data_IF_128874002563
#
_entry.id   IF_128874002563
#
_cell.length_a   1.000
_cell.length_b   1.000
_cell.length_c   1.000
_cell.angle_alpha   90.00
_cell.angle_beta   90.00
_cell.angle_gamma   90.00
#
_symmetry.space_group_name_H-M   'P 1'
#
loop_
_entity.id
_entity.type
_entity.pdbx_description
1 polymer ?
#
# COMPACT_ATOMS: atom_id res chain seq x y z
N UNK A 1 10.91 -18.80 44.00
CA UNK A 1 9.89 -18.17 43.17
C UNK A 1 9.62 -16.75 43.12
N UNK A 2 9.75 -16.36 41.55
CA UNK A 2 9.56 -14.57 41.41
C UNK A 2 7.93 -14.40 41.22
N UNK A 3 7.72 -13.44 42.13
CA UNK A 3 6.53 -13.27 41.76
C UNK A 3 6.40 -12.10 40.45
N UNK A 4 5.67 -11.96 39.29
CA UNK A 4 5.66 -11.32 38.14
C UNK A 4 3.77 -11.15 38.57
N UNK A 5 4.35 -9.73 38.91
CA UNK A 5 3.09 -8.66 38.68
C UNK A 5 2.98 -8.01 37.33
N UNK A 6 1.84 -7.88 36.97
CA UNK A 6 1.48 -7.34 35.88
C UNK A 6 0.90 -6.01 36.37
N UNK A 7 1.75 -4.52 36.38
CA UNK A 7 1.28 -3.98 36.60
C UNK A 7 0.39 -3.13 35.41
N UNK A 8 -0.69 -2.31 35.74
CA UNK A 8 -1.92 -1.74 34.98
C UNK A 8 -1.69 -0.10 35.00
N UNK A 9 -1.03 0.33 33.93
CA UNK A 9 -1.15 1.97 33.84
C UNK A 9 0.01 1.74 32.51
N UNK A 10 -0.13 2.23 31.09
CA UNK A 10 0.55 2.13 30.01
C UNK A 10 0.95 3.81 29.85
N UNK A 11 2.14 4.20 29.82
CA UNK A 11 2.12 5.36 28.78
C UNK A 11 3.11 4.90 27.85
N UNK A 12 2.59 4.92 26.94
CA UNK A 12 3.18 4.83 25.18
C UNK A 12 4.67 5.43 25.71
N UNK A 13 5.31 4.22 25.61
CA UNK A 13 6.73 5.00 24.77
C UNK A 13 7.03 5.38 23.45
N UNK A 14 7.88 6.89 23.54
CA UNK A 14 8.14 6.96 21.73
C UNK A 14 9.07 6.04 21.13
N UNK A 15 9.17 5.30 20.09
CA UNK A 15 9.99 4.48 19.27
C UNK A 15 10.98 5.83 18.60
N UNK A 16 12.46 5.33 19.30
CA UNK A 16 13.41 6.26 18.45
C UNK A 16 14.05 7.04 19.33
N UNK A 17 13.30 7.31 20.84
CA UNK A 17 14.42 7.62 21.88
C UNK A 17 14.65 6.96 22.79
N UNK A 18 13.98 5.32 22.75
CA UNK A 18 13.76 4.47 24.19
C UNK A 18 14.33 3.28 23.68
N UNK A 19 15.22 2.96 23.20
CA UNK A 19 15.94 1.33 23.42
C UNK A 19 15.98 0.55 24.05
N UNK A 20 16.27 1.28 25.64
CA UNK A 20 16.60 0.92 26.89
C UNK A 20 15.13 1.07 27.86
N UNK A 21 14.06 1.63 27.03
CA UNK A 21 13.07 1.46 28.29
C UNK A 21 12.36 0.46 27.91
N UNK A 22 11.92 -0.55 29.30
CA UNK A 22 11.23 -1.51 28.93
C UNK A 22 10.02 -0.92 29.28
N UNK A 23 9.39 -1.88 27.84
CA UNK A 23 7.59 -1.50 27.43
C UNK A 23 7.12 -2.87 28.06
N UNK A 24 5.65 -2.25 28.35
CA UNK A 24 4.94 -2.60 29.55
C UNK A 24 3.94 -4.30 28.60
N UNK A 25 4.32 -5.64 29.24
CA UNK A 25 3.62 -6.69 28.78
C UNK A 25 2.00 -6.39 28.82
N UNK A 26 1.28 -6.36 27.39
CA UNK A 26 -0.11 -6.10 27.90
C UNK A 26 -1.00 -7.50 27.90
N UNK A 27 -1.51 -7.66 29.28
CA UNK A 27 -2.15 -8.86 29.11
C UNK A 27 -3.73 -8.82 29.03
N UNK A 28 -4.21 -9.83 28.67
CA UNK A 28 -5.84 -9.80 28.60
C UNK A 28 -6.60 -9.68 29.82
N UNK A 29 -7.89 -9.59 30.34
CA UNK A 29 -8.87 -8.55 31.51
C UNK A 29 -8.51 -10.03 32.90
N UNK A 30 -8.16 -11.34 32.28
CA UNK A 30 -8.06 -12.17 32.91
C UNK A 30 -6.69 -12.70 33.62
N UNK A 31 -5.70 -12.09 32.68
CA UNK A 31 -4.66 -11.83 33.14
C UNK A 31 -3.61 -12.97 31.94
N UNK A 32 -3.98 -13.33 30.99
CA UNK A 32 -3.47 -14.20 29.81
C UNK A 32 -2.59 -13.06 28.98
N UNK A 33 -1.27 -12.92 28.87
CA UNK A 33 -0.22 -13.15 28.04
C UNK A 33 -0.66 -12.98 26.63
N UNK A 34 -0.44 -12.15 25.78
CA UNK A 34 -0.80 -12.80 24.34
C UNK A 34 0.08 -11.66 23.46
N UNK A 35 0.67 -12.26 22.65
CA UNK A 35 1.57 -11.69 21.79
C UNK A 35 0.60 -11.22 20.65
N UNK A 36 0.98 -9.90 20.32
CA UNK A 36 0.30 -9.70 19.07
C UNK A 36 0.90 -9.69 17.79
N UNK A 37 0.06 -9.92 17.01
CA UNK A 37 0.99 -9.77 15.26
C UNK A 37 1.77 -8.85 14.96
N UNK A 38 3.07 -8.64 14.53
CA UNK A 38 3.04 -6.83 14.37
C UNK A 38 2.63 -6.02 13.89
N UNK A 39 2.17 -6.97 12.75
CA UNK A 39 1.30 -5.43 12.26
C UNK A 39 0.08 -5.22 12.51
N UNK A 40 -0.51 -6.40 13.22
CA UNK A 40 -1.64 -5.91 14.42
C UNK A 40 -1.10 -5.02 15.23
N UNK A 41 -0.06 -5.21 15.79
CA UNK A 41 0.02 -4.06 17.04
C UNK A 41 0.71 -2.68 16.22
N UNK A 42 1.24 -2.79 14.81
CA UNK A 42 1.31 -1.18 14.00
C UNK A 42 0.09 -0.57 14.04
N UNK A 43 -1.21 -1.47 13.85
CA UNK A 43 -2.17 -1.00 13.32
C UNK A 43 -2.90 -0.98 14.74
N UNK A 44 -2.90 -1.02 15.85
CA UNK A 44 -3.25 -0.44 16.96
C UNK A 44 -2.44 0.46 17.30
N UNK A 45 -1.42 0.81 17.42
CA UNK A 45 -0.77 2.29 17.02
C UNK A 45 -1.08 3.21 16.17
N UNK A 46 -1.92 2.47 15.03
CA UNK A 46 -2.26 3.93 14.21
C UNK A 46 -0.81 3.91 13.06
N UNK A 47 -0.26 2.97 13.02
CA UNK A 47 0.83 3.14 12.15
C UNK A 47 0.58 2.54 10.86
N UNK A 48 -0.74 2.02 10.21
CA UNK A 48 -1.03 1.50 9.38
C UNK A 48 -1.93 2.48 8.51
N UNK A 49 -1.56 2.62 7.62
CA UNK A 49 -2.24 3.26 6.55
C UNK A 49 -2.64 2.77 5.07
N UNK A 50 -3.34 3.81 4.21
CA UNK A 50 -3.52 3.09 3.08
C UNK A 50 -4.21 4.49 2.35
N UNK A 51 -4.30 4.55 1.01
CA UNK A 51 -5.34 5.32 -0.23
C UNK A 51 -5.89 4.47 -1.47
N UNK A 52 -6.72 4.98 -1.46
CA UNK A 52 -7.12 4.38 -3.15
C UNK A 52 -7.16 5.22 -4.28
N UNK A 53 -6.49 5.01 -5.26
CA UNK A 53 -6.75 6.61 -6.77
C UNK A 53 -7.92 6.44 -6.80
N UNK A 54 -9.06 5.78 -7.02
CA UNK A 54 -10.49 5.56 -6.98
C UNK A 54 -11.49 4.64 -6.10
N UNK A 55 -12.86 4.95 -6.80
CA UNK A 55 -13.60 3.97 -5.74
C UNK A 55 -14.57 3.40 -6.59
N UNK A 56 -15.47 2.40 -6.05
CA UNK A 56 -16.59 1.72 -6.81
C UNK A 56 -17.78 2.88 -7.53
N UNK A 57 -17.46 3.79 -6.82
CA UNK A 57 -18.40 4.41 -7.27
C UNK A 57 -17.74 5.90 -8.42
N UNK A 58 -16.61 5.92 -8.59
CA UNK A 58 -15.92 6.88 -9.05
C UNK A 58 -14.77 6.29 -9.18
N UNK A 59 -14.96 4.99 -9.99
CA UNK A 59 -13.59 4.83 -10.60
C UNK A 59 -12.49 5.70 -11.35
N UNK A 60 -10.94 5.44 -11.51
CA UNK A 60 -10.63 6.07 -12.40
C UNK A 60 -10.05 5.30 -13.23
N UNK A 61 -9.56 6.24 -14.45
CA UNK A 61 -9.18 6.16 -15.76
C UNK A 61 -7.27 5.59 -15.28
N UNK A 62 -7.11 4.98 -15.81
CA UNK A 62 -5.81 3.97 -15.76
C UNK A 62 -5.08 3.75 -16.95
N UNK A 63 -3.92 3.39 -16.99
CA UNK A 63 -3.27 3.76 -18.55
C UNK A 63 -3.58 3.03 -19.60
N UNK A 64 -3.78 3.98 -20.48
CA UNK A 64 -3.75 2.72 -21.94
C UNK A 64 -2.03 2.38 -22.62
N UNK A 65 -1.82 1.51 -22.30
CA UNK A 65 -0.75 0.85 -22.68
C UNK A 65 0.40 1.23 -21.35
N UNK A 66 1.41 0.58 -21.63
CA UNK A 66 2.60 0.53 -20.15
C UNK A 66 3.28 1.66 -20.82
N UNK A 67 3.48 2.70 -19.50
CA UNK A 67 4.96 3.76 -19.44
C UNK A 67 5.16 4.02 -18.61
N UNK A 68 6.51 3.84 -18.76
CA UNK A 68 7.55 3.74 -17.65
C UNK A 68 7.34 4.95 -16.42
N UNK A 69 6.87 6.52 -17.19
CA UNK A 69 7.69 7.44 -16.39
C UNK A 69 5.77 7.74 -15.63
N UNK A 70 4.45 6.66 -15.82
CA UNK A 70 2.99 7.29 -15.73
C UNK A 70 2.93 6.31 -15.46
N UNK A 71 3.09 5.65 -13.57
CA UNK A 71 2.57 4.65 -12.57
C UNK A 71 1.23 5.20 -11.94
N UNK A 72 0.37 4.72 -12.13
CA UNK A 72 -1.57 4.59 -11.99
C UNK A 72 -1.29 5.21 -10.43
N UNK A 73 -0.75 4.25 -9.42
CA UNK A 73 -0.83 4.78 -7.91
C UNK A 73 0.71 4.90 -7.83
N UNK A 74 1.15 5.91 -7.07
CA UNK A 74 2.27 6.09 -6.52
C UNK A 74 2.24 6.81 -5.32
N UNK A 75 3.20 6.53 -4.27
CA UNK A 75 3.53 6.37 -2.56
C UNK A 75 5.26 7.27 -2.93
N UNK A 76 5.09 8.27 -2.82
CA UNK A 76 6.46 8.61 -2.38
C UNK A 76 6.53 8.72 -0.54
N UNK A 77 8.08 8.31 -0.48
CA UNK A 77 8.04 8.18 0.53
C UNK A 77 9.87 8.67 1.39
N UNK A 78 9.84 9.79 2.41
CA UNK A 78 10.41 10.64 2.32
C UNK A 78 11.66 10.15 3.49
N UNK A 79 12.68 10.85 3.23
CA UNK A 79 14.13 10.63 4.19
C UNK A 79 13.56 10.46 5.86
N UNK A 80 13.93 9.41 6.55
CA UNK A 80 13.70 9.05 7.79
C UNK A 80 12.56 8.48 7.85
N UNK A 81 11.84 7.96 6.85
CA UNK A 81 10.23 7.32 6.95
C UNK A 81 10.86 5.77 6.34
N UNK A 82 10.69 4.30 7.06
CA UNK A 82 10.79 3.46 6.54
C UNK A 82 9.56 2.45 6.21
N UNK A 83 8.93 2.28 5.40
CA UNK A 83 7.56 1.39 4.77
C UNK A 83 7.51 0.24 4.75
N UNK A 84 6.55 -0.48 5.61
CA UNK A 84 6.50 -2.03 4.73
C UNK A 84 4.98 -2.20 4.26
N UNK A 85 4.82 -2.50 2.83
CA UNK A 85 3.81 -2.96 2.01
C UNK A 85 2.73 -4.09 2.61
N UNK A 86 1.63 -3.54 3.01
CA UNK A 86 0.70 -4.72 3.36
C UNK A 86 -0.30 -5.30 2.67
N UNK A 87 -0.81 -4.57 1.65
CA UNK A 87 -1.41 -5.18 0.41
C UNK A 87 -1.81 -4.16 -0.77
N UNK A 88 -1.43 -4.75 -1.81
CA UNK A 88 -1.92 -3.67 -2.89
C UNK A 88 -2.86 -4.78 -3.65
N UNK A 89 -3.74 -3.57 -4.31
CA UNK A 89 -4.83 -4.03 -5.29
C UNK A 89 -4.87 -3.43 -5.94
N UNK A 90 -5.59 -4.14 -7.14
CA UNK A 90 -5.74 -3.43 -8.45
C UNK A 90 -7.48 -4.00 -8.62
N UNK A 91 -8.48 -3.15 -9.02
CA UNK A 91 -9.94 -3.85 -9.16
C UNK A 91 -9.61 -2.95 -10.44
N UNK A 92 -10.47 -3.79 -11.09
CA UNK A 92 -10.90 -4.03 -12.55
C UNK A 92 -12.40 -3.50 -12.57
N UNK A 93 -12.75 -2.33 -13.50
CA UNK A 93 -14.27 -2.08 -13.51
C UNK A 93 -14.80 -2.47 -15.28
N UNK A 94 -14.16 -2.99 -16.06
CA UNK A 94 -13.70 -2.43 -17.76
C UNK A 94 -15.18 -2.27 -18.13
N UNK A 95 -15.34 -0.93 -18.40
CA UNK A 95 -16.34 -0.61 -19.62
C UNK A 95 -16.43 -0.81 -20.70
N UNK A 96 -14.90 -1.22 -21.72
CA UNK A 96 -14.86 -1.49 -22.60
C UNK A 96 -15.14 -2.86 -23.48
N UNK A 97 -15.80 -2.46 -24.97
CA UNK A 97 -16.56 -3.65 -25.63
C UNK A 97 -15.24 -4.66 -25.85
N UNK A 98 -14.41 -4.32 -25.91
CA UNK A 98 -12.99 -5.26 -26.80
C UNK A 98 -12.04 -5.46 -25.55
N UNK A 99 -12.12 -7.36 -25.63
CA UNK A 99 -11.48 -7.63 -24.87
C UNK A 99 -9.53 -7.84 -24.65
N UNK A 100 -9.36 -7.03 -23.72
CA UNK A 100 -7.71 -6.56 -23.84
C UNK A 100 -6.78 -7.55 -22.22
N UNK A 101 -5.59 -7.99 -22.69
CA UNK A 101 -4.90 -8.24 -21.68
C UNK A 101 -4.35 -6.93 -20.46
N UNK A 102 -5.28 -7.26 -19.88
CA UNK A 102 -4.60 -6.44 -18.52
C UNK A 102 -2.93 -6.81 -18.17
N UNK A 103 -2.35 -5.89 -17.29
CA UNK A 103 -0.92 -6.54 -16.63
C UNK A 103 -0.81 -5.36 -15.56
N UNK A 104 0.00 -5.68 -14.78
CA UNK A 104 -0.47 -4.95 -13.83
C UNK A 104 0.81 -5.09 -12.57
N UNK A 105 1.69 -4.56 -11.98
CA UNK A 105 2.68 -5.04 -11.23
C UNK A 105 3.48 -3.65 -10.29
N UNK A 106 3.80 -3.76 -9.24
CA UNK A 106 4.58 -2.98 -8.35
C UNK A 106 6.12 -2.73 -8.10
N UNK A 107 6.58 -1.39 -8.37
CA UNK A 107 8.16 -1.21 -8.49
C UNK A 107 8.43 -0.83 -6.81
N UNK A 108 9.13 -1.25 -6.10
CA UNK A 108 10.28 -0.85 -5.47
C UNK A 108 11.40 0.05 -6.31
N UNK A 109 11.60 1.30 -6.21
CA UNK A 109 13.09 1.83 -6.12
C UNK A 109 13.21 3.17 -5.09
N UNK A 110 14.77 3.43 -4.99
CA UNK A 110 14.99 4.22 -4.60
C UNK A 110 15.12 6.14 -5.27
N UNK A 111 14.84 6.01 -6.25
CA UNK A 111 14.42 7.35 -7.56
C UNK A 111 12.58 7.88 -6.69
N UNK A 112 12.91 8.87 -6.44
CA UNK A 112 12.09 9.66 -5.88
C UNK A 112 11.39 10.42 -6.98
N UNK A 113 10.27 11.00 -7.32
CA UNK A 113 10.04 11.88 -8.37
C UNK A 113 9.34 12.97 -7.54
N UNK A 114 9.98 13.67 -7.72
CA UNK A 114 9.73 15.79 -7.21
C UNK A 114 9.34 15.95 -7.76
N UNK A 115 9.47 15.68 -9.26
CA UNK A 115 8.07 17.25 -10.62
C UNK A 115 7.65 15.64 -10.98
N UNK A 116 6.72 15.29 -10.50
CA UNK A 116 5.50 14.08 -10.89
C UNK A 116 4.51 15.48 -10.80
N UNK A 117 3.40 15.19 -12.03
CA UNK A 117 2.01 15.77 -12.20
C UNK A 117 1.22 14.96 -12.52
N UNK A 118 0.96 14.75 -11.27
CA UNK A 118 -0.50 13.76 -10.88
C UNK A 118 -1.61 14.54 -9.87
N UNK A 119 -2.78 13.70 -9.60
CA UNK A 119 -3.28 13.83 -9.13
C UNK A 119 -3.44 13.34 -7.21
N UNK A 120 -3.38 14.29 -6.12
CA UNK A 120 -3.24 14.13 -5.01
C UNK A 120 -4.04 13.38 -4.31
N UNK A 121 -3.62 11.85 -3.83
CA UNK A 121 -4.75 11.55 -2.83
C UNK A 121 -4.74 11.68 -1.47
N UNK A 122 -5.86 11.42 -0.62
CA UNK A 122 -5.67 11.49 0.48
C UNK A 122 -5.49 10.10 1.43
N UNK A 123 -4.13 10.27 1.96
CA UNK A 123 -3.51 8.62 2.76
C UNK A 123 -4.95 8.77 3.66
N UNK A 124 -5.50 7.79 4.59
CA UNK A 124 -6.26 7.62 5.98
C UNK A 124 -5.28 6.78 6.69
N UNK A 125 -5.45 6.46 7.98
CA UNK A 125 -4.82 5.97 8.65
C UNK A 125 -5.71 5.17 8.93
N UNK A 126 -5.54 3.61 9.10
CA UNK A 126 -6.54 2.07 9.41
C UNK A 126 -7.04 2.38 10.45
N UNK A 127 -6.87 2.86 11.82
CA UNK A 127 -7.22 3.64 12.82
C UNK A 127 -7.90 4.73 12.24
N UNK A 128 -9.21 4.48 12.59
CA UNK A 128 -10.53 5.77 12.38
C UNK A 128 -10.82 6.81 13.28
N UNK A 129 -9.68 6.84 14.49
CA UNK A 129 -9.63 8.09 15.42
C UNK A 129 -8.02 8.54 14.94
N UNK A 130 -7.37 8.38 13.90
CA UNK A 130 -6.42 8.72 12.83
C UNK A 130 -5.04 9.23 13.86
N UNK A 131 -4.67 8.50 15.64
CA UNK A 131 -3.84 9.10 16.25
C UNK A 131 -2.66 9.64 15.63
N UNK A 132 -2.30 9.16 14.68
CA UNK A 132 -0.84 9.58 13.86
C UNK A 132 -1.00 9.51 12.50
N UNK A 133 -0.46 10.92 11.53
CA UNK A 133 -0.33 10.70 10.00
C UNK A 133 0.67 10.58 9.78
N UNK A 134 0.70 9.97 8.91
CA UNK A 134 1.29 9.86 7.36
C UNK A 134 2.79 10.57 7.33
N UNK A 135 3.89 10.23 7.29
CA UNK A 135 4.65 11.62 6.77
C UNK A 135 4.64 11.29 4.83
N UNK A 136 4.85 10.26 4.20
CA UNK A 136 4.48 9.71 3.16
C UNK A 136 3.18 10.35 2.39
N UNK A 137 3.97 10.93 1.09
CA UNK A 137 2.93 11.58 0.01
C UNK A 137 2.67 10.22 -1.11
N UNK A 138 1.29 10.37 -1.48
CA UNK A 138 0.35 9.72 -2.26
C UNK A 138 -0.37 10.15 -3.54
N UNK A 139 -0.47 9.88 -4.32
CA UNK A 139 -0.81 10.22 -5.90
C UNK A 139 -1.18 9.27 -6.62
N UNK A 140 -2.34 9.52 -7.69
CA UNK A 140 -3.05 8.63 -8.33
C UNK A 140 -2.99 9.49 -9.65
N UNK A 141 -2.75 8.38 -10.86
CA UNK A 141 -3.21 8.64 -12.60
C UNK A 141 -2.40 10.00 -12.70
N UNK A 142 -0.51 9.32 -12.17
CA UNK A 142 0.43 9.87 -12.81
C UNK A 142 0.55 10.29 -14.40
N UNK A 143 0.63 11.85 -14.79
CA UNK A 143 0.90 12.14 -16.18
C UNK A 143 1.94 11.95 -16.84
N UNK A 144 2.83 12.23 -16.02
CA UNK A 144 4.21 13.05 -16.28
C UNK A 144 5.23 12.41 -15.17
N UNK A 145 6.28 11.89 -14.84
CA UNK A 145 7.31 11.46 -13.88
C UNK A 145 8.08 11.03 -14.74
N UNK A 146 9.14 10.60 -13.87
CA UNK A 146 10.41 9.44 -13.39
C UNK A 146 10.72 8.75 -13.87
N UNK A 147 11.38 8.26 -14.31
CA UNK A 147 12.06 6.21 -14.96
C UNK A 147 12.43 6.01 -13.65
N UNK A 148 11.68 5.39 -12.88
CA UNK A 148 11.99 3.97 -11.81
C UNK A 148 13.02 2.91 -11.77
N UNK A 149 13.33 3.20 -13.22
CA UNK A 149 14.52 1.65 -14.24
C UNK A 149 16.05 2.14 -13.26
N UNK A 150 16.22 3.01 -12.41
CA UNK A 150 17.96 3.49 -12.03
C UNK A 150 17.58 3.28 -10.78
N UNK A 151 19.08 3.75 -10.22
CA UNK A 151 18.91 3.06 -8.68
C UNK A 151 19.32 1.31 -8.20
N UNK A 152 18.64 1.37 -6.99
CA UNK A 152 18.38 -0.20 -6.39
C UNK A 152 16.71 -0.03 -6.57
N UNK A 153 16.63 -0.71 -7.20
CA UNK A 153 15.00 -1.47 -7.69
C UNK A 153 14.81 -3.01 -7.82
N UNK A 154 13.71 -2.97 -7.64
CA UNK A 154 13.31 -4.28 -7.82
C UNK A 154 10.99 -4.37 -8.11
N UNK A 155 11.22 -5.03 -9.30
CA UNK A 155 9.39 -5.41 -9.15
C UNK A 155 9.12 -6.74 -8.50
N UNK A 156 8.86 -6.39 -7.53
CA UNK A 156 8.52 -7.44 -6.45
C UNK A 156 7.21 -8.15 -6.19
N UNK A 157 6.09 -7.70 -7.36
CA UNK A 157 5.19 -8.05 -7.35
C UNK A 157 4.09 -7.83 -9.03
N UNK A 158 4.04 -8.52 -9.77
CA UNK A 158 3.70 -8.90 -10.97
C UNK A 158 2.23 -9.32 -10.71
N UNK A 159 0.73 -8.74 -10.62
CA UNK A 159 -0.24 -9.65 -10.67
C UNK A 159 -0.87 -10.20 -12.21
N UNK A 160 -2.13 -11.14 -12.17
CA UNK A 160 -2.24 -11.89 -13.61
C UNK A 160 -2.26 -11.05 -14.46
N UNK A 161 -1.72 -11.74 -15.87
CA UNK A 161 -2.22 -10.93 -16.93
C UNK A 161 -3.12 -11.92 -17.70
N UNK A 162 -4.55 -11.59 -17.70
CA UNK A 162 -5.81 -11.90 -17.95
C UNK A 162 -7.00 -11.18 -18.88
N UNK A 163 -7.65 -12.00 -19.47
CA UNK A 163 -8.60 -11.10 -20.52
C UNK A 163 -9.65 -11.22 -19.40
N UNK A 164 -10.18 -10.03 -18.70
CA UNK A 164 -11.58 -9.99 -17.70
C UNK A 164 -12.45 -9.13 -18.85
N UNK A 165 -13.08 -9.66 -20.04
CA UNK A 165 -13.92 -9.73 -20.87
C UNK A 165 -15.48 -8.69 -19.70
N UNK A 166 -15.27 -7.48 -19.87
CA UNK A 166 -16.87 -6.86 -19.49
C UNK A 166 -17.84 -7.92 -19.39
N UNK A 167 -18.64 -8.42 -18.37
CA UNK A 167 -19.29 -9.11 -18.37
C UNK A 167 -20.69 -8.75 -17.41
N UNK A 168 -20.56 -7.38 -17.34
CA UNK A 168 -21.84 -6.70 -16.77
C UNK A 168 -21.66 -5.11 -17.23
N UNK A 169 -21.82 -4.46 -18.48
CA UNK A 169 -22.44 -3.48 -19.83
C UNK A 169 -23.43 -3.00 -18.25
N UNK A 170 -22.66 -1.88 -17.62
CA UNK A 170 -23.65 -1.25 -16.82
C UNK A 170 -24.65 -1.23 -15.38
N UNK A 171 -24.10 -3.23 -15.26
CA UNK A 171 -24.90 -3.32 -14.04
C UNK A 171 -23.83 -3.11 -12.70
N UNK A 172 -24.56 -3.08 -11.83
CA UNK A 172 -24.84 -3.12 -10.45
C UNK A 172 -24.28 -4.25 -9.99
N UNK A 173 -23.90 -4.96 -10.25
CA UNK A 173 -23.68 -6.65 -9.89
C UNK A 173 -22.48 -6.68 -9.66
N UNK A 174 -22.04 -7.46 -8.52
CA UNK A 174 -20.70 -7.48 -8.13
C UNK A 174 -19.95 -8.32 -9.14
N UNK A 175 -18.86 -7.93 -9.36
CA UNK A 175 -18.20 -8.80 -10.17
C UNK A 175 -17.47 -10.17 -9.23
N UNK A 176 -16.81 -11.14 -10.01
CA UNK A 176 -16.42 -12.44 -9.75
C UNK A 176 -15.07 -11.95 -9.39
N UNK A 177 -15.01 -11.87 -7.80
CA UNK A 177 -13.76 -11.35 -6.87
C UNK A 177 -12.61 -12.13 -8.16
N UNK A 178 -12.40 -13.56 -8.41
CA UNK A 178 -11.53 -14.22 -8.81
C UNK A 178 -10.99 -13.53 -10.00
N UNK A 179 -11.81 -13.07 -11.28
CA UNK A 179 -11.38 -11.63 -12.54
C UNK A 179 -10.96 -10.55 -12.56
N UNK A 180 -11.75 -10.15 -12.07
CA UNK A 180 -12.17 -8.30 -11.69
C UNK A 180 -10.82 -7.98 -11.03
N UNK A 181 -10.08 -8.75 -10.24
CA UNK A 181 -8.90 -8.38 -9.14
C UNK A 181 -7.54 -9.11 -8.82
N UNK A 182 -6.50 -8.46 -8.51
CA UNK A 182 -5.34 -8.66 -8.83
C UNK A 182 -5.18 -7.99 -7.28
N UNK A 183 -4.13 -9.12 -6.66
CA UNK A 183 -3.83 -8.39 -4.86
C UNK A 183 -2.39 -8.77 -4.53
N UNK A 184 -1.58 -8.42 -4.29
CA UNK A 184 -0.46 -8.82 -3.53
C UNK A 184 -0.85 -8.13 -2.07
N UNK A 185 0.18 -9.41 -0.98
CA UNK A 185 -0.67 -9.36 0.42
C UNK A 185 1.21 -9.92 0.77
N UNK A 186 1.44 -9.28 2.20
CA UNK A 186 2.69 -9.85 2.89
C UNK A 186 2.34 -10.65 3.52
N UNK A 187 1.30 -11.54 3.64
CA UNK A 187 0.48 -13.11 4.15
C UNK A 187 1.07 -14.12 3.11
N UNK A 188 1.92 -13.61 1.90
CA UNK A 188 1.81 -14.34 0.67
C UNK A 188 2.88 -14.00 0.44
N UNK A 189 3.51 -13.75 0.34
CA UNK A 189 5.18 -13.53 0.41
C UNK A 189 6.05 -13.97 0.49
N UNK A 190 7.05 -14.54 0.00
CA UNK A 190 8.29 -15.12 1.06
C UNK A 190 9.27 -14.12 1.40
N UNK A 191 9.40 -12.66 1.03
CA UNK A 191 10.27 -11.63 1.53
C UNK A 191 9.80 -9.88 1.27
N UNK A 192 8.91 -9.67 2.35
CA UNK A 192 8.63 -8.33 1.97
C UNK A 192 9.53 -7.28 1.33
N UNK A 193 9.34 -6.85 0.50
CA UNK A 193 10.65 -5.27 0.44
C UNK A 193 10.17 -4.59 1.33
N UNK A 194 10.85 -4.01 1.85
CA UNK A 194 11.41 -2.15 3.04
C UNK A 194 11.36 -1.33 2.21
N UNK A 195 10.92 -0.20 2.44
CA UNK A 195 11.25 0.71 1.43
C UNK A 195 11.75 1.85 2.58
N UNK A 196 13.49 2.06 2.42
CA UNK A 196 13.78 3.18 3.66
C UNK A 196 13.81 4.39 2.73
N UNK A 197 13.19 4.91 3.03
CA UNK A 197 13.25 6.82 2.10
C UNK A 197 14.66 7.46 2.02
N UNK A 198 15.23 8.43 1.35
CA UNK A 198 14.45 8.60 0.26
C UNK A 198 13.98 7.50 -0.79
N UNK A 199 12.85 7.39 -1.21
CA UNK A 199 12.26 5.98 -1.92
C UNK A 199 11.07 6.06 -2.98
N UNK A 200 10.61 4.95 -3.32
CA UNK A 200 9.09 5.28 -4.61
C UNK A 200 8.62 4.09 -4.48
N UNK A 201 7.61 4.05 -4.21
CA UNK A 201 6.50 3.05 -4.16
C UNK A 201 5.33 2.55 -5.47
N UNK A 202 5.83 2.24 -6.59
CA UNK A 202 5.05 2.62 -7.99
C UNK A 202 3.98 1.31 -8.56
N UNK A 203 3.24 1.77 -8.87
CA UNK A 203 2.22 0.72 -9.30
C UNK A 203 2.09 1.06 -10.65
N UNK A 204 1.82 0.13 -11.47
CA UNK A 204 1.35 0.03 -13.01
C UNK A 204 0.10 -0.62 -13.27
N UNK A 205 -0.86 -0.19 -13.77
CA UNK A 205 -2.32 -1.01 -14.04
C UNK A 205 -2.55 -0.70 -15.88
N UNK A 206 -2.17 -1.55 -16.28
CA UNK A 206 -2.25 -1.30 -17.92
C UNK A 206 -3.09 -1.97 -18.79
N UNK A 207 -3.63 -1.94 -20.22
CA UNK A 207 -3.89 -2.54 -21.06
C UNK A 207 -3.23 -2.48 -22.01
N UNK A 208 -3.43 -4.08 -23.10
CA UNK A 208 -2.26 -4.10 -24.28
C UNK A 208 -2.60 -3.00 -25.57
N UNK A 209 -3.99 -2.17 -25.63
CA UNK A 209 -4.89 -1.63 -26.58
C UNK A 209 -5.24 -0.17 -26.11
N UNK A 210 -4.99 0.95 -26.95
CA UNK A 210 -4.95 1.95 -27.65
C UNK A 210 -6.25 2.55 -26.31
N UNK A 211 -7.52 2.06 -25.75
CA UNK A 211 -7.90 2.28 -25.12
C UNK A 211 -8.17 2.40 -22.78
N UNK A 212 -8.18 3.13 -22.62
CA UNK A 212 -7.84 3.41 -21.27
C UNK A 212 -8.83 2.48 -20.57
N UNK A 213 -8.43 2.14 -19.31
CA UNK A 213 -9.19 0.98 -18.22
C UNK A 213 -9.90 1.81 -17.11
N UNK A 214 -11.07 1.17 -16.75
CA UNK A 214 -11.41 2.19 -15.13
C UNK A 214 -11.01 0.78 -14.89
N UNK A 215 -10.81 1.11 -13.46
CA UNK A 215 -10.62 0.84 -11.96
C UNK A 215 -10.10 1.58 -10.95
N UNK A 216 -9.60 0.86 -10.20
CA UNK A 216 -8.87 1.52 -8.57
C UNK A 216 -7.89 0.76 -8.00
N UNK A 217 -6.73 1.46 -7.13
CA UNK A 217 -5.97 0.78 -6.85
C UNK A 217 -5.71 1.05 -5.17
N UNK A 218 -5.52 0.05 -4.77
CA UNK A 218 -5.41 0.19 -2.87
C UNK A 218 -4.11 -0.49 -2.78
N UNK A 219 -3.53 0.51 -2.32
CA UNK A 219 -1.87 0.73 -1.52
C UNK A 219 -2.17 0.54 0.11
N UNK A 220 -1.79 -0.37 1.03
CA UNK A 220 -2.20 -0.57 2.20
C UNK A 220 -0.69 -0.76 2.88
N UNK A 221 -0.09 0.24 3.78
CA UNK A 221 1.45 -0.44 4.23
C UNK A 221 1.58 -0.07 5.82
N UNK A 222 2.42 -0.47 6.43
CA UNK A 222 3.04 0.25 7.98
C UNK A 222 4.05 0.73 7.50
N UNK A 223 3.98 2.25 8.51
CA UNK A 223 5.18 3.06 8.55
C UNK A 223 5.92 3.56 10.13
N UNK A 224 7.17 3.12 10.08
CA UNK A 224 7.73 3.32 11.18
C UNK A 224 8.72 4.60 10.75
N UNK A 225 9.66 5.13 12.12
CA UNK A 225 10.46 6.05 11.68
C UNK A 225 11.70 4.39 11.32
N UNK A 226 12.66 5.74 10.07
CA UNK A 226 14.04 4.39 9.54
C UNK A 226 14.97 4.27 11.51
N UNK A 227 14.81 5.62 11.80
CA UNK A 227 15.53 4.74 13.25
C UNK A 227 15.06 3.78 14.38
N UNK A 228 14.30 3.29 13.63
CA UNK A 228 13.40 1.88 14.77
C UNK A 228 14.00 0.53 14.23
N UNK A 229 14.65 0.62 12.96
CA UNK A 229 14.81 -0.89 12.26
C UNK A 229 16.54 -0.49 12.17
N UNK A 230 17.20 -1.13 12.89
CA UNK A 230 18.77 -1.52 12.89
C UNK A 230 19.12 -3.02 12.12
#
# INVERSE_FOLDING_TARGET
MADARILTGTSSVTLGNSDQTPVDVRGTRDGAMFTAPWLTALALEGRCFGFNTGTGTAPDVLGSGYTNTKPDAHLAIPSGTTVIPVYIEVCWEDTDTDPAVMDCFAMLTTVVDTSLTATGVTIKNMRTDAPIKSLCTASAVVTTGTTPYTGNRLEFWRGTAGMVPDSYNSSTAQTSELNSRTTWSISKALVPPVFVGPSSLMVWASKTRDTSITGWITIIWAEVPSTSIV
#
